data_IF_874534494942
#
_entry.id   IF_874534494942
#
_cell.length_a   1.000
_cell.length_b   1.000
_cell.length_c   1.000
_cell.angle_alpha   90.00
_cell.angle_beta   90.00
_cell.angle_gamma   90.00
#
_symmetry.space_group_name_H-M   'P 1'
#
loop_
_entity.id
_entity.type
_entity.pdbx_description
1 polymer ?
#
# COMPACT_ATOMS: atom_id res chain seq x y z
N UNK A 1 -5.77 24.40 -10.05
CA UNK A 1 -6.02 25.38 -9.18
C UNK A 1 -5.02 26.87 -9.73
N UNK A 2 -3.54 26.59 -9.62
CA UNK A 2 -2.21 26.72 -9.40
C UNK A 2 -1.84 27.81 -10.63
N UNK A 3 -2.44 27.40 -12.10
CA UNK A 3 -1.87 27.86 -13.05
C UNK A 3 -2.78 28.81 -13.29
N UNK A 4 -4.28 28.71 -12.85
CA UNK A 4 -5.47 29.80 -13.12
C UNK A 4 -5.05 31.01 -12.00
N UNK A 5 -5.24 31.12 -11.31
CA UNK A 5 -4.97 31.64 -10.10
C UNK A 5 -3.69 32.89 -9.66
N UNK A 6 -2.22 32.55 -11.13
CA UNK A 6 -1.46 32.90 -10.54
C UNK A 6 -1.76 34.51 -11.53
N UNK A 7 -2.21 34.34 -12.57
CA UNK A 7 -2.56 35.26 -13.59
C UNK A 7 -3.51 36.17 -13.49
N UNK A 8 -4.57 35.66 -12.34
CA UNK A 8 -5.93 37.05 -12.07
C UNK A 8 -5.32 38.10 -11.49
N UNK A 9 -4.87 38.90 -12.46
CA UNK A 9 -4.63 41.14 -11.66
C UNK A 9 -6.32 41.12 -11.55
N UNK A 10 -6.29 42.00 -9.99
CA UNK A 10 -7.24 42.07 -8.82
C UNK A 10 -7.26 43.85 -9.14
N UNK A 11 -8.10 44.34 -9.39
CA UNK A 11 -8.33 45.84 -9.27
C UNK A 11 -7.17 46.92 -7.93
N UNK A 12 -6.93 47.69 -8.13
CA UNK A 12 -6.03 48.47 -8.04
C UNK A 12 -5.86 48.62 -6.09
N UNK A 13 -7.26 48.45 -5.65
CA UNK A 13 -7.30 48.84 -3.93
C UNK A 13 -7.26 47.33 -3.45
N UNK A 14 -6.70 46.56 -3.98
CA UNK A 14 -6.51 44.93 -3.28
C UNK A 14 -4.72 44.24 -3.92
N UNK A 15 -4.12 45.26 -4.97
CA UNK A 15 -3.57 44.90 -5.46
C UNK A 15 -2.04 44.25 -4.87
N UNK A 16 -2.13 44.46 -3.27
CA UNK A 16 -1.14 43.74 -2.76
C UNK A 16 -1.22 42.39 -2.41
N UNK A 17 -1.99 41.81 -2.62
CA UNK A 17 -2.07 40.27 -2.82
C UNK A 17 -2.15 40.05 -3.65
N UNK A 18 -1.90 40.64 -5.01
CA UNK A 18 -1.85 39.99 -6.42
C UNK A 18 -0.43 39.14 -6.40
N UNK A 19 -0.78 38.14 -7.30
CA UNK A 19 0.29 37.34 -7.65
C UNK A 19 0.54 35.56 -7.25
N UNK A 20 1.38 35.14 -6.66
CA UNK A 20 1.48 33.77 -6.14
C UNK A 20 1.10 34.27 -4.56
N UNK A 21 1.06 35.17 -3.93
CA UNK A 21 0.99 35.13 -2.59
C UNK A 21 -0.88 34.74 -2.75
N UNK A 22 -1.74 35.33 -3.34
CA UNK A 22 -3.47 35.13 -3.50
C UNK A 22 -3.22 33.08 -3.17
N UNK A 23 -2.65 32.54 -3.97
CA UNK A 23 -2.72 31.20 -4.25
C UNK A 23 -3.17 30.08 -2.88
N UNK A 24 -2.30 30.71 -1.68
CA UNK A 24 -2.57 29.93 -0.60
C UNK A 24 -4.13 30.35 0.65
N UNK A 25 -4.02 31.88 0.16
CA UNK A 25 -5.72 32.38 1.03
C UNK A 25 -6.26 31.84 0.13
N UNK A 26 -6.43 31.84 -1.46
CA UNK A 26 -7.66 30.51 -1.73
C UNK A 26 -7.87 28.97 -2.05
N UNK A 27 -6.53 28.48 -1.14
CA UNK A 27 -6.38 27.32 -1.31
C UNK A 27 -7.09 27.18 0.04
N UNK A 28 -7.25 27.60 1.12
CA UNK A 28 -7.56 27.32 2.27
C UNK A 28 -8.78 27.80 2.47
N UNK A 29 -9.71 29.10 1.67
CA UNK A 29 -10.95 28.68 2.00
C UNK A 29 -11.65 27.30 1.30
N UNK A 30 -11.14 26.87 -0.40
CA UNK A 30 -11.34 25.78 -0.49
C UNK A 30 -11.02 24.85 -0.21
N UNK A 31 -10.10 24.64 0.42
CA UNK A 31 -10.05 22.98 1.81
C UNK A 31 -10.22 23.02 2.48
N UNK A 32 -10.85 24.58 3.12
CA UNK A 32 -11.50 24.27 4.82
C UNK A 32 -13.00 23.79 3.87
N UNK A 33 -13.77 24.31 2.94
CA UNK A 33 -14.83 23.53 2.14
C UNK A 33 -15.06 22.04 2.16
N UNK A 34 -13.71 21.61 1.37
CA UNK A 34 -13.26 20.25 1.09
C UNK A 34 -13.36 19.60 2.64
N UNK A 35 -12.67 20.16 3.76
CA UNK A 35 -12.41 19.41 4.54
C UNK A 35 -13.89 19.12 5.68
N UNK A 36 -14.64 20.06 5.20
CA UNK A 36 -16.09 19.98 5.87
C UNK A 36 -16.94 18.99 4.99
N UNK A 37 -17.00 18.52 3.90
CA UNK A 37 -17.40 17.73 2.73
C UNK A 37 -17.08 15.88 3.30
N UNK A 38 -15.69 15.83 2.85
CA UNK A 38 -14.92 14.39 2.62
C UNK A 38 -15.58 13.44 3.88
N UNK A 39 -15.86 13.76 5.31
CA UNK A 39 -15.73 13.04 6.58
C UNK A 39 -17.20 12.58 6.41
N UNK A 40 -17.95 13.20 5.53
CA UNK A 40 -19.52 12.62 5.28
C UNK A 40 -19.39 11.41 3.79
N UNK A 41 -18.56 11.65 3.26
CA UNK A 41 -18.74 10.89 2.02
C UNK A 41 -17.54 9.95 2.01
N UNK A 42 -16.33 9.95 3.40
CA UNK A 42 -15.59 9.03 3.87
C UNK A 42 -16.04 7.42 4.45
N UNK A 43 -17.43 7.79 5.43
CA UNK A 43 -17.37 6.47 6.01
C UNK A 43 -18.19 5.40 4.82
N UNK A 44 -18.99 5.73 3.69
CA UNK A 44 -19.65 4.68 3.21
C UNK A 44 -18.72 3.56 2.71
N UNK A 45 -17.09 4.65 2.06
CA UNK A 45 -16.01 3.72 1.11
C UNK A 45 -15.86 3.04 2.51
N UNK A 46 -15.14 3.17 3.80
CA UNK A 46 -14.83 2.99 4.88
C UNK A 46 -15.40 0.74 5.02
N UNK A 47 -17.22 1.57 5.45
CA UNK A 47 -18.10 0.31 5.90
C UNK A 47 -17.54 -0.66 4.21
N UNK A 48 -17.74 -0.03 3.18
CA UNK A 48 -17.19 -1.29 2.07
C UNK A 48 -16.05 -2.29 1.96
N UNK A 49 -15.04 -1.36 2.91
CA UNK A 49 -13.74 -2.23 2.50
C UNK A 49 -14.02 -2.97 3.77
N UNK A 50 -14.37 -2.79 5.09
CA UNK A 50 -14.55 -3.27 6.12
C UNK A 50 -15.34 -4.67 5.86
N UNK A 51 -16.42 -4.50 4.90
CA UNK A 51 -17.73 -5.96 4.78
C UNK A 51 -16.61 -6.63 3.63
N UNK A 52 -15.67 -6.27 2.65
CA UNK A 52 -15.19 -7.10 1.92
C UNK A 52 -13.76 -7.49 2.29
N UNK A 53 -13.39 -7.06 3.09
CA UNK A 53 -12.10 -7.68 4.28
C UNK A 53 -12.90 -8.42 5.25
N UNK A 54 -14.10 -8.57 5.71
CA UNK A 54 -14.71 -9.32 7.03
C UNK A 54 -15.39 -10.78 5.60
N UNK A 55 -15.69 -10.81 4.21
CA UNK A 55 -15.77 -11.73 3.61
C UNK A 55 -14.24 -12.22 3.08
N UNK A 56 -13.50 -11.60 2.97
CA UNK A 56 -11.90 -12.51 2.73
C UNK A 56 -11.46 -13.29 3.92
N UNK A 57 -11.53 -12.93 4.89
CA UNK A 57 -11.60 -13.14 6.51
C UNK A 57 -11.89 -14.60 6.67
N UNK A 58 -13.57 -14.48 6.31
CA UNK A 58 -14.33 -15.59 6.63
C UNK A 58 -14.36 -16.53 4.98
N UNK A 59 -13.73 -15.95 4.34
CA UNK A 59 -13.30 -17.63 2.97
C UNK A 59 -12.54 -18.14 2.75
N UNK A 60 -11.25 -18.19 3.50
CA UNK A 60 -10.13 -19.20 3.74
C UNK A 60 -9.23 -18.92 2.67
N UNK A 61 -9.06 -20.14 2.13
CA UNK A 61 -7.97 -20.04 1.12
C UNK A 61 -8.30 -19.00 -0.37
N UNK A 62 -9.60 -18.69 -0.57
CA UNK A 62 -10.01 -18.05 -1.63
C UNK A 62 -10.27 -16.49 -1.41
N UNK A 63 -10.12 -16.11 0.24
CA UNK A 63 -9.99 -15.26 0.36
C UNK A 63 -8.49 -14.48 -0.24
N UNK A 64 -7.76 -15.27 0.37
CA UNK A 64 -6.48 -15.41 0.37
C UNK A 64 -5.99 -14.92 -1.30
N UNK A 65 -6.66 -15.70 -2.50
CA UNK A 65 -6.41 -15.48 -3.54
C UNK A 65 -6.61 -14.09 -4.59
N UNK A 66 -7.99 -13.98 -3.96
CA UNK A 66 -8.85 -12.72 -3.98
C UNK A 66 -7.67 -11.25 -3.45
N UNK A 67 -7.45 -11.45 -2.35
CA UNK A 67 -6.28 -10.48 -1.73
C UNK A 67 -4.95 -10.15 -2.49
N UNK A 68 -4.33 -11.91 -3.19
CA UNK A 68 -3.23 -11.17 -3.69
C UNK A 68 -3.42 -10.58 -5.06
N UNK A 69 -4.21 -10.94 -5.75
CA UNK A 69 -4.96 -10.26 -7.05
C UNK A 69 -5.16 -8.76 -6.55
N UNK A 70 -5.59 -8.49 -5.91
CA UNK A 70 -6.20 -7.19 -5.46
C UNK A 70 -5.21 -6.71 -5.10
N UNK A 71 -3.74 -6.78 -4.20
CA UNK A 71 -2.72 -6.55 -3.96
C UNK A 71 -2.20 -6.18 -5.49
N UNK A 72 -1.75 -7.38 -6.44
CA UNK A 72 -1.43 -7.08 -7.82
C UNK A 72 -1.58 -5.86 -8.30
N UNK A 73 -3.30 -5.58 -8.88
CA UNK A 73 -3.66 -4.68 -9.47
C UNK A 73 -3.61 -3.57 -8.43
N UNK A 74 -3.66 -3.14 -7.60
CA UNK A 74 -2.96 -2.11 -6.98
C UNK A 74 -2.23 -1.74 -6.90
N UNK A 75 -0.95 -2.34 -7.53
CA UNK A 75 0.24 -2.03 -7.93
C UNK A 75 0.46 -0.55 -8.70
N UNK A 76 0.31 -0.67 -9.83
CA UNK A 76 0.43 0.66 -11.15
C UNK A 76 -0.17 1.63 -10.50
N UNK A 77 -1.12 1.77 -9.15
CA UNK A 77 -1.89 2.80 -8.27
C UNK A 77 -0.94 3.63 -7.31
N UNK A 78 0.35 2.89 -7.22
CA UNK A 78 0.64 3.05 -5.84
C UNK A 78 0.09 2.89 -4.53
N UNK A 79 -1.44 2.44 -4.41
CA UNK A 79 -2.16 1.97 -3.39
C UNK A 79 -1.79 0.69 -2.66
N UNK A 80 -0.92 0.36 -3.34
CA UNK A 80 -1.34 -1.79 -2.81
C UNK A 80 -0.47 -1.11 -1.31
N UNK A 81 -0.25 -0.42 -0.69
CA UNK A 81 0.61 -0.31 0.93
C UNK A 81 -1.08 0.02 1.34
N UNK A 82 -2.31 0.15 1.49
CA UNK A 82 -3.50 0.49 1.78
C UNK A 82 -3.87 -0.92 2.04
N UNK A 83 -4.17 -1.54 0.87
CA UNK A 83 -4.31 -2.93 0.65
C UNK A 83 -3.49 -3.82 2.15
N UNK A 84 -2.20 -3.72 2.04
CA UNK A 84 -1.62 -4.80 2.41
C UNK A 84 -1.36 -4.05 4.56
N UNK A 85 -1.37 -2.54 4.58
CA UNK A 85 -1.71 -1.82 6.13
C UNK A 85 -2.67 -2.36 6.64
N UNK A 86 -4.26 -2.76 5.97
CA UNK A 86 -5.16 -2.72 6.46
C UNK A 86 -5.89 -4.42 7.28
N UNK A 87 -4.93 -5.34 6.49
CA UNK A 87 -4.77 -6.68 6.66
C UNK A 87 -3.91 -6.73 7.93
N UNK A 88 -2.90 -6.07 7.68
CA UNK A 88 -1.74 -6.36 8.76
C UNK A 88 -1.95 -5.68 10.28
N UNK A 89 -2.87 -4.45 10.02
CA UNK A 89 -3.07 -3.84 11.31
C UNK A 89 -4.43 -3.90 11.67
N UNK A 90 -5.20 -4.15 10.81
CA UNK A 90 -6.86 -4.41 11.22
C UNK A 90 -7.32 -5.63 11.91
N UNK A 91 -8.21 -5.49 12.64
CA UNK A 91 -8.69 -7.04 12.78
C UNK A 91 -9.62 -8.02 11.65
N UNK A 92 -9.37 -7.33 10.40
CA UNK A 92 -10.18 -8.29 9.09
C UNK A 92 -8.66 -8.91 9.07
N UNK A 93 -7.41 -8.84 9.17
CA UNK A 93 -6.94 -9.75 9.17
C UNK A 93 -6.96 -10.98 10.19
N UNK A 94 -7.82 -10.79 11.55
CA UNK A 94 -7.99 -11.67 11.94
C UNK A 94 -7.54 -11.22 13.28
N UNK A 95 -8.39 -11.78 14.63
CA UNK A 95 -7.74 -11.99 16.14
C UNK A 95 -7.38 -13.24 16.30
N UNK A 96 -6.27 -12.83 17.19
CA UNK A 96 -5.28 -13.76 18.49
C UNK A 96 -5.05 -14.03 19.46
N UNK A 97 -5.59 -14.84 20.48
CA UNK A 97 -4.83 -14.59 21.90
C UNK A 97 -3.92 -15.46 22.05
N UNK A 98 -2.45 -14.38 22.39
CA UNK A 98 -1.03 -15.40 22.74
C UNK A 98 -0.79 -15.07 24.00
N UNK A 99 -0.33 -15.66 25.21
CA UNK A 99 0.68 -15.09 26.04
C UNK A 99 -0.67 -14.49 27.00
N UNK A 100 -2.06 -14.40 26.38
CA UNK A 100 -3.08 -13.59 27.47
C UNK A 100 -3.33 -12.52 26.80
N UNK A 101 -2.72 -12.08 25.86
CA UNK A 101 -3.05 -10.77 25.79
C UNK A 101 -3.51 -10.68 23.65
N UNK A 102 -4.31 -9.59 23.62
CA UNK A 102 -5.21 -9.86 22.03
C UNK A 102 -4.67 -8.86 21.18
N UNK A 103 -3.94 -10.04 20.46
CA UNK A 103 -3.63 -9.18 18.94
C UNK A 103 -4.65 -8.78 17.74
N UNK A 104 -4.43 -7.93 17.28
CA UNK A 104 -4.83 -8.01 15.79
C UNK A 104 -4.25 -7.55 14.73
N UNK A 105 -4.36 -8.49 13.52
CA UNK A 105 -4.03 -7.94 12.32
C UNK A 105 -2.82 -8.97 12.27
N UNK A 106 -2.41 -9.39 10.94
CA UNK A 106 -1.51 -10.75 10.95
C UNK A 106 -0.50 -10.57 11.20
N UNK A 107 0.74 -8.89 10.88
CA UNK A 107 1.49 -8.77 11.18
C UNK A 107 1.97 -8.92 13.09
N UNK A 108 0.82 -8.36 13.60
CA UNK A 108 0.94 -8.76 15.07
C UNK A 108 1.29 -9.38 15.59
N UNK A 109 0.42 -10.30 15.18
CA UNK A 109 -0.15 -11.81 15.64
C UNK A 109 1.35 -12.38 15.14
N UNK A 110 2.06 -12.51 14.10
CA UNK A 110 3.21 -13.06 13.75
C UNK A 110 4.46 -12.45 14.67
N UNK A 111 4.11 -11.54 14.99
CA UNK A 111 5.83 -11.08 15.83
C UNK A 111 4.98 -11.51 17.32
N UNK A 112 4.35 -11.77 17.80
CA UNK A 112 3.49 -12.18 18.97
C UNK A 112 3.45 -14.06 18.90
N UNK A 113 3.72 -14.37 17.95
CA UNK A 113 4.19 -16.10 18.01
C UNK A 113 5.68 -16.16 17.56
N UNK A 114 6.24 -15.30 17.44
CA UNK A 114 7.87 -15.38 17.03
C UNK A 114 8.14 -15.08 18.10
N UNK A 115 7.68 -13.94 19.19
CA UNK A 115 7.86 -13.64 21.02
C UNK A 115 8.06 -14.94 21.37
N UNK A 116 6.77 -15.41 21.68
CA UNK A 116 6.43 -16.61 22.28
C UNK A 116 7.08 -18.19 21.77
N UNK A 117 7.68 -18.08 20.63
CA UNK A 117 8.27 -19.28 20.22
C UNK A 117 7.38 -20.27 19.89
N UNK A 118 6.12 -19.88 19.67
CA UNK A 118 5.09 -21.05 19.63
C UNK A 118 5.07 -21.46 18.29
N UNK A 119 4.32 -22.10 17.78
CA UNK A 119 4.12 -22.86 16.88
C UNK A 119 3.03 -21.98 16.35
N UNK A 120 3.74 -21.30 14.98
CA UNK A 120 2.73 -20.24 14.05
C UNK A 120 1.84 -21.03 13.17
N UNK A 121 0.27 -20.85 13.50
CA UNK A 121 -0.42 -21.48 12.38
C UNK A 121 -0.10 -21.37 11.03
N UNK A 122 -0.27 -21.95 9.93
CA UNK A 122 -0.02 -21.89 8.36
C UNK A 122 -1.91 -21.41 8.11
N UNK A 123 -2.47 -20.34 9.01
CA UNK A 123 -3.63 -19.80 8.95
C UNK A 123 -3.55 -18.79 7.87
N UNK A 124 -4.59 -17.96 7.99
CA UNK A 124 -4.36 -16.56 6.81
C UNK A 124 -3.12 -15.83 7.42
N UNK A 125 -2.94 -15.82 8.86
CA UNK A 125 -1.69 -14.58 8.80
C UNK A 125 -0.64 -14.91 8.34
N UNK A 126 -0.15 -16.51 8.85
CA UNK A 126 1.19 -16.84 8.38
C UNK A 126 1.43 -17.24 6.90
N UNK A 127 0.16 -17.58 5.92
CA UNK A 127 0.39 -17.79 4.87
C UNK A 127 0.17 -16.08 4.08
N UNK A 128 -0.13 -15.03 4.63
CA UNK A 128 -0.06 -13.68 4.02
C UNK A 128 1.16 -13.00 3.99
N UNK A 129 2.03 -13.64 5.27
CA UNK A 129 3.28 -12.98 5.61
C UNK A 129 4.52 -13.48 5.30
N UNK A 130 4.27 -15.07 4.82
CA UNK A 130 5.40 -15.79 4.76
C UNK A 130 5.62 -15.89 2.77
N UNK A 131 4.29 -15.53 2.33
CA UNK A 131 4.03 -15.23 0.74
C UNK A 131 4.65 -14.68 0.39
N UNK A 132 4.93 -13.23 1.00
CA UNK A 132 5.99 -12.34 0.38
C UNK A 132 7.08 -12.89 0.36
N UNK A 133 7.53 -13.22 1.34
CA UNK A 133 8.84 -13.53 1.50
C UNK A 133 9.51 -14.79 0.15
N UNK A 134 8.56 -15.41 -0.10
CA UNK A 134 8.95 -16.48 -1.41
C UNK A 134 8.81 -15.95 -2.56
N UNK A 135 7.95 -14.43 -3.03
CA UNK A 135 8.51 -14.11 -4.34
C UNK A 135 9.62 -13.27 -4.17
N UNK A 136 10.09 -12.51 -2.82
CA UNK A 136 11.45 -11.77 -3.07
C UNK A 136 12.68 -13.17 -3.43
N UNK A 137 12.53 -14.15 -3.04
CA UNK A 137 13.32 -15.40 -3.44
C UNK A 137 13.70 -15.75 -4.83
N UNK A 138 11.86 -15.67 -5.22
CA UNK A 138 11.63 -15.82 -6.41
C UNK A 138 12.06 -15.03 -7.39
N UNK A 139 11.99 -13.37 -7.39
CA UNK A 139 12.14 -12.57 -8.15
C UNK A 139 13.98 -12.63 -8.15
N UNK A 140 14.66 -12.80 -7.64
CA UNK A 140 16.25 -12.98 -7.45
C UNK A 140 16.56 -14.33 -8.38
N UNK A 141 15.52 -15.45 -8.15
CA UNK A 141 16.08 -16.36 -9.19
C UNK A 141 15.48 -16.09 -10.58
N UNK A 142 14.80 -15.11 -10.59
CA UNK A 142 14.57 -14.93 -12.08
C UNK A 142 15.29 -14.24 -12.81
N UNK A 143 16.12 -12.94 -11.56
CA UNK A 143 17.09 -12.22 -12.42
C UNK A 143 18.12 -13.32 -12.48
N UNK A 144 18.55 -14.24 -11.95
CA UNK A 144 19.88 -14.92 -12.33
C UNK A 144 19.61 -16.05 -13.24
N UNK A 145 18.55 -16.08 -13.43
CA UNK A 145 18.10 -17.31 -14.56
C UNK A 145 18.60 -16.20 -16.10
N UNK A 146 17.93 -14.73 -16.04
CA UNK A 146 17.78 -13.76 -17.04
C UNK A 146 19.59 -13.57 -17.25
N UNK A 147 20.56 -13.46 -16.32
CA UNK A 147 21.49 -12.88 -16.24
C UNK A 147 22.22 -14.50 -16.90
N UNK A 148 22.23 -15.73 -16.76
CA UNK A 148 22.77 -17.07 -17.30
C UNK A 148 22.21 -16.78 -18.62
N UNK A 149 20.84 -16.69 -18.63
CA UNK A 149 20.75 -16.99 -20.41
C UNK A 149 21.43 -15.74 -21.34
N UNK A 150 21.35 -14.55 -21.14
CA UNK A 150 22.13 -13.52 -21.63
C UNK A 150 23.56 -13.74 -21.68
N UNK A 151 24.66 -14.32 -20.98
CA UNK A 151 25.54 -14.84 -20.82
C UNK A 151 25.85 -15.72 -21.94
N UNK A 152 24.66 -16.77 -22.10
CA UNK A 152 24.99 -17.57 -22.80
C UNK A 152 24.74 -17.21 -24.32
N UNK A 153 23.57 -15.94 -24.84
CA UNK A 153 23.75 -15.47 -25.60
C UNK A 153 24.59 -14.14 -26.24
N UNK A 154 25.58 -14.40 -25.45
CA UNK A 154 27.23 -13.45 -26.19
C UNK A 154 27.13 -12.02 -26.15
N UNK A 155 25.65 -11.13 -26.06
CA UNK A 155 25.72 -10.31 -25.63
C UNK A 155 26.29 -9.00 -24.46
N UNK A 156 27.72 -9.22 -24.47
CA UNK A 156 28.61 -8.47 -23.65
C UNK A 156 27.91 -6.95 -22.97
N UNK A 157 27.46 -6.19 -23.85
CA UNK A 157 27.24 -4.63 -23.94
C UNK A 157 26.39 -3.78 -22.92
N UNK A 158 24.87 -4.30 -22.71
CA UNK A 158 23.62 -4.03 -21.82
C UNK A 158 23.40 -4.72 -20.74
N UNK A 159 24.29 -5.75 -20.43
CA UNK A 159 24.31 -6.32 -18.93
C UNK A 159 24.36 -5.50 -17.57
N UNK A 160 25.37 -4.59 -17.67
CA UNK A 160 26.19 -3.80 -16.41
C UNK A 160 25.26 -2.93 -15.83
N UNK A 161 24.25 -2.09 -16.68
CA UNK A 161 23.82 -0.73 -16.51
C UNK A 161 22.18 -1.26 -15.66
N UNK A 162 21.90 -2.30 -16.47
CA UNK A 162 20.36 -2.93 -15.77
C UNK A 162 20.13 -3.99 -14.45
N UNK A 163 21.22 -4.08 -13.95
CA UNK A 163 21.45 -4.96 -12.93
C UNK A 163 21.22 -4.90 -11.34
N UNK A 164 21.48 -3.34 -11.22
CA UNK A 164 21.46 -3.07 -9.73
C UNK A 164 20.34 -2.21 -9.32
N UNK A 165 19.50 -1.34 -9.83
CA UNK A 165 19.06 -0.64 -9.03
C UNK A 165 17.76 -0.79 -8.72
N UNK A 166 16.75 -2.20 -9.50
CA UNK A 166 15.66 -2.66 -9.30
C UNK A 166 15.30 -3.54 -8.47
N UNK A 167 16.16 -4.81 -8.15
CA UNK A 167 16.40 -6.12 -7.52
C UNK A 167 16.22 -6.22 -6.27
N UNK A 168 16.81 -4.69 -5.79
CA UNK A 168 17.06 -4.45 -3.76
C UNK A 168 15.65 -3.89 -3.36
N UNK A 169 14.68 -3.22 -4.20
CA UNK A 169 13.97 -2.23 -3.88
C UNK A 169 12.55 -3.42 -3.64
#
# INVERSE_FOLDING_TARGET
>A
MYKKIVNLRIPESLGFYSGPRLVPIITLIVMSGFGLIIPFIWPPFFNLFMLIGHWISTSGPVGYFFYAVAERVTIPFGLNHLVTSVFRFTPIGGSAVIGGEEYYGTLNMFMAYVKENAVIPLDLAGKMEQGKLMIQYGLAGAACWRCIALLMLKTERLSKHCLFPGCLR
#
